data_IF_418899791998
#
_entry.id   IF_418899791998
#
_cell.length_a   1.000
_cell.length_b   1.000
_cell.length_c   1.000
_cell.angle_alpha   90.00
_cell.angle_beta   90.00
_cell.angle_gamma   90.00
#
_symmetry.space_group_name_H-M   'P 1'
#
loop_
_entity.id
_entity.type
_entity.pdbx_description
1 polymer ?
#
# COMPACT_ATOMS: atom_id res chain seq x y z
N UNK A 1 10.19 37.42 33.78
CA UNK A 1 10.49 36.03 33.30
C UNK A 1 9.19 36.04 32.18
N UNK A 2 8.90 36.47 31.01
CA UNK A 2 8.05 36.06 30.25
C UNK A 2 8.14 34.79 30.15
N UNK A 3 6.81 33.69 30.00
CA UNK A 3 6.25 32.39 30.27
C UNK A 3 6.63 32.11 28.48
N UNK A 4 7.28 31.21 28.40
CA UNK A 4 7.40 30.09 27.05
C UNK A 4 6.51 30.05 26.89
N UNK A 5 5.32 30.19 26.25
CA UNK A 5 3.96 29.83 25.54
C UNK A 5 4.99 28.80 24.81
N UNK A 6 4.25 27.01 25.24
CA UNK A 6 4.51 26.12 24.48
C UNK A 6 3.67 26.20 23.23
N UNK A 7 4.26 26.66 22.37
CA UNK A 7 3.76 26.85 20.98
C UNK A 7 2.95 25.25 21.04
N UNK A 8 1.85 25.29 21.30
CA UNK A 8 0.88 23.71 21.20
C UNK A 8 0.77 23.56 19.22
N UNK A 9 1.89 23.22 18.48
CA UNK A 9 1.82 22.98 17.50
C UNK A 9 0.20 21.81 17.52
N UNK A 10 -0.67 22.47 17.10
CA UNK A 10 -1.51 21.36 16.27
C UNK A 10 -2.05 21.10 15.11
N UNK A 11 -1.05 19.91 15.21
CA UNK A 11 -1.04 19.05 13.24
C UNK A 11 -1.83 18.28 12.83
N UNK A 12 -2.34 18.93 12.17
CA UNK A 12 -3.87 17.88 11.16
C UNK A 12 -3.80 17.05 11.54
N UNK A 13 -4.76 16.52 12.07
CA UNK A 13 -4.79 15.04 12.04
C UNK A 13 -4.30 14.34 10.42
N UNK A 14 -4.64 14.82 10.07
CA UNK A 14 -4.28 14.24 8.54
C UNK A 14 -2.81 14.07 8.08
N UNK A 15 -1.90 14.93 8.58
CA UNK A 15 -0.75 14.61 8.74
C UNK A 15 -0.34 13.69 9.67
N UNK A 16 -0.43 13.51 10.81
CA UNK A 16 -0.47 12.48 11.69
C UNK A 16 -0.76 11.35 11.19
N UNK A 17 -1.79 11.05 10.93
CA UNK A 17 -1.96 9.77 9.77
C UNK A 17 -1.22 9.54 8.59
N UNK A 18 -0.85 10.31 7.94
CA UNK A 18 0.06 10.38 6.43
C UNK A 18 1.26 9.84 7.11
N UNK A 19 2.19 10.61 8.10
CA UNK A 19 3.12 10.26 8.31
C UNK A 19 3.69 9.26 9.58
N UNK A 20 2.45 8.75 10.02
CA UNK A 20 2.21 7.46 10.67
C UNK A 20 2.19 6.31 9.99
N UNK A 21 1.41 6.17 8.65
CA UNK A 21 1.54 5.28 7.39
C UNK A 21 3.12 5.53 7.07
N UNK A 22 3.73 6.62 6.62
CA UNK A 22 5.30 6.76 6.24
C UNK A 22 6.04 6.03 7.00
N UNK A 23 5.89 5.90 8.68
CA UNK A 23 6.98 6.14 9.43
C UNK A 23 6.59 4.05 9.44
N UNK A 24 5.61 3.72 9.09
CA UNK A 24 4.85 2.24 9.46
C UNK A 24 5.70 1.71 8.02
N UNK A 25 5.96 2.07 7.07
CA UNK A 25 6.19 1.82 5.42
C UNK A 25 8.02 1.84 5.99
N UNK A 26 8.66 3.08 6.54
CA UNK A 26 9.66 3.04 6.42
C UNK A 26 10.46 1.83 7.06
N UNK A 27 9.51 1.86 8.50
CA UNK A 27 10.22 0.88 9.61
C UNK A 27 9.97 -0.57 9.57
N UNK A 28 8.74 -1.30 8.87
CA UNK A 28 8.14 -2.57 8.13
C UNK A 28 9.40 -2.97 7.02
N UNK A 29 9.68 -1.78 6.33
CA UNK A 29 10.37 -2.66 5.17
C UNK A 29 11.88 -2.31 5.38
N UNK A 30 12.05 -1.58 6.29
CA UNK A 30 13.53 -1.89 6.75
C UNK A 30 14.02 -2.94 7.37
N UNK A 31 13.30 -3.54 8.61
CA UNK A 31 13.35 -4.76 8.92
C UNK A 31 13.68 -5.65 8.31
N UNK A 32 12.26 -5.63 7.47
CA UNK A 32 12.41 -6.94 6.30
C UNK A 32 13.43 -7.11 5.39
N UNK A 33 13.85 -5.93 4.70
CA UNK A 33 14.89 -5.66 4.24
C UNK A 33 16.29 -6.16 4.84
N UNK A 34 16.37 -6.47 5.89
CA UNK A 34 17.37 -6.54 6.80
C UNK A 34 17.07 -7.89 6.63
N UNK A 35 16.43 -8.58 7.34
CA UNK A 35 16.26 -9.89 7.32
C UNK A 35 16.45 -10.48 5.64
N UNK A 36 15.94 -9.99 5.02
CA UNK A 36 16.42 -10.49 3.39
C UNK A 36 17.25 -10.27 3.12
N UNK A 37 18.38 -9.35 3.29
CA UNK A 37 19.66 -9.44 3.25
C UNK A 37 20.66 -10.44 3.72
N UNK A 38 20.01 -10.68 5.33
CA UNK A 38 20.82 -11.82 5.84
C UNK A 38 20.35 -12.90 5.04
N UNK A 39 19.54 -13.68 4.63
CA UNK A 39 19.24 -14.82 3.71
C UNK A 39 19.30 -15.00 2.41
N UNK A 40 19.78 -13.68 1.47
CA UNK A 40 19.88 -13.64 0.66
C UNK A 40 21.12 -14.83 -0.24
N UNK A 41 20.87 -15.28 -1.32
CA UNK A 41 21.58 -16.45 -1.19
C UNK A 41 23.19 -15.76 -1.77
N UNK A 42 24.40 -16.40 -1.83
CA UNK A 42 25.75 -15.62 -2.26
C UNK A 42 26.17 -16.45 -3.46
N UNK A 43 26.71 -15.69 -3.88
CA UNK A 43 27.75 -16.36 -5.38
C UNK A 43 28.53 -16.99 -4.64
N UNK A 44 29.01 -18.17 -5.05
CA UNK A 44 30.79 -19.09 -4.84
C UNK A 44 31.19 -19.16 -6.32
N UNK A 45 32.08 -18.33 -6.01
CA UNK A 45 33.44 -18.59 -6.88
C UNK A 45 34.58 -19.27 -6.47
N UNK A 46 34.82 -19.91 -7.55
CA UNK A 46 36.19 -20.59 -7.16
C UNK A 46 37.86 -20.44 -7.40
N UNK A 47 38.44 -20.22 -7.65
CA UNK A 47 40.04 -19.67 -8.16
C UNK A 47 40.26 -20.71 -9.26
N UNK A 48 40.31 -19.61 -10.33
CA UNK A 48 40.90 -19.99 -11.41
C UNK A 48 42.95 -20.09 -11.90
N UNK A 49 43.50 -20.57 -12.35
CA UNK A 49 44.78 -20.86 -12.63
C UNK A 49 45.24 -19.48 -13.34
N UNK A 50 44.17 -18.81 -14.26
CA UNK A 50 44.78 -17.09 -14.44
C UNK A 50 44.85 -16.32 -13.89
N UNK A 51 44.21 -16.39 -12.28
CA UNK A 51 44.13 -15.45 -11.07
C UNK A 51 42.97 -14.68 -11.11
N UNK A 52 41.83 -14.83 -12.05
CA UNK A 52 40.17 -15.39 -11.83
C UNK A 52 39.72 -15.53 -10.97
N UNK A 53 38.24 -15.50 -10.84
CA UNK A 53 37.75 -16.45 -10.14
C UNK A 53 36.20 -16.56 -11.38
N UNK A 54 36.00 -18.43 -11.19
CA UNK A 54 34.89 -18.73 -12.36
C UNK A 54 33.60 -18.64 -11.28
N UNK A 55 32.82 -17.75 -11.54
CA UNK A 55 31.31 -17.73 -10.90
C UNK A 55 30.30 -18.56 -11.81
N UNK A 56 29.80 -19.57 -10.23
CA UNK A 56 28.60 -20.33 -10.81
C UNK A 56 27.41 -19.60 -10.56
N UNK A 57 26.48 -19.96 -11.45
CA UNK A 57 25.27 -19.81 -11.51
C UNK A 57 24.54 -18.25 -11.12
N UNK A 58 25.12 -17.74 -12.20
CA UNK A 58 25.29 -15.99 -11.83
C UNK A 58 24.25 -15.90 -12.29
N UNK A 59 23.15 -15.83 -13.60
CA UNK A 59 21.53 -15.72 -13.65
C UNK A 59 20.59 -16.38 -12.77
N UNK A 60 20.76 -17.38 -11.96
CA UNK A 60 19.45 -18.29 -10.98
C UNK A 60 19.75 -17.49 -9.50
N UNK A 61 20.83 -16.95 -9.24
CA UNK A 61 21.05 -15.86 -8.22
C UNK A 61 20.14 -14.70 -8.42
N UNK A 62 20.51 -14.46 -9.23
CA UNK A 62 20.00 -12.58 -9.74
C UNK A 62 18.56 -12.74 -9.62
N UNK A 63 18.03 -13.54 -10.58
CA UNK A 63 16.69 -14.30 -11.11
C UNK A 63 16.21 -14.39 -9.21
N UNK A 64 16.61 -15.02 -8.62
CA UNK A 64 16.00 -15.56 -6.87
C UNK A 64 16.17 -14.47 -6.54
N UNK A 65 16.88 -13.60 -6.85
CA UNK A 65 17.24 -12.35 -5.50
C UNK A 65 16.10 -11.45 -6.29
N UNK A 66 16.02 -11.20 -7.53
CA UNK A 66 14.72 -10.26 -8.53
C UNK A 66 13.32 -10.87 -8.03
N UNK A 67 13.19 -11.73 -7.75
CA UNK A 67 11.54 -12.60 -7.51
C UNK A 67 11.18 -12.51 -6.26
N UNK A 68 12.52 -12.93 -5.48
CA UNK A 68 12.09 -12.62 -3.68
C UNK A 68 11.72 -10.81 -3.62
N UNK A 69 12.58 -10.28 -3.55
CA UNK A 69 12.51 -8.87 -3.46
C UNK A 69 10.81 -8.29 -4.31
N UNK A 70 10.67 -8.80 -5.43
CA UNK A 70 9.23 -8.45 -6.04
C UNK A 70 8.02 -8.69 -5.21
N UNK A 71 8.55 -10.16 -4.46
CA UNK A 71 7.20 -10.80 -3.68
C UNK A 71 6.97 -10.05 -2.23
N UNK A 72 8.11 -9.88 -1.51
CA UNK A 72 8.19 -9.34 -0.39
C UNK A 72 7.51 -7.52 -0.27
N UNK A 73 8.11 -6.94 -1.17
CA UNK A 73 7.76 -5.67 -1.50
C UNK A 73 6.33 -5.71 -1.94
N UNK A 74 6.01 -6.55 -2.96
CA UNK A 74 4.51 -6.35 -3.17
C UNK A 74 3.54 -6.64 -1.95
N UNK A 75 3.89 -8.21 -1.14
CA UNK A 75 2.83 -8.24 -0.14
C UNK A 75 2.99 -7.36 0.74
N UNK A 76 4.04 -6.68 1.22
CA UNK A 76 4.16 -5.60 2.30
C UNK A 76 3.41 -4.33 1.91
N UNK A 77 3.51 -4.24 0.61
CA UNK A 77 2.91 -2.67 -0.12
C UNK A 77 1.55 -2.64 -0.19
N UNK A 78 0.92 -4.30 -0.19
CA UNK A 78 -0.78 -4.94 -0.42
C UNK A 78 -0.90 -4.39 1.25
N UNK A 79 -0.18 -5.43 1.84
CA UNK A 79 -0.49 -4.69 3.28
C UNK A 79 -0.55 -3.45 3.67
N UNK A 80 0.23 -2.62 3.30
CA UNK A 80 0.20 -1.28 3.75
C UNK A 80 -1.20 -0.47 3.10
N UNK A 81 -1.69 -0.63 2.18
CA UNK A 81 -2.18 -0.47 1.27
C UNK A 81 -3.65 -0.88 2.17
N UNK A 82 -3.98 -2.41 2.02
CA UNK A 82 -4.94 -2.57 3.55
C UNK A 82 -5.19 -2.37 5.03
N UNK A 83 -3.98 -1.70 4.68
CA UNK A 83 -4.27 -0.51 6.78
C UNK A 83 -4.14 0.75 6.31
N UNK A 84 -3.84 0.89 4.78
CA UNK A 84 -4.35 2.71 4.92
C UNK A 84 -5.98 2.78 4.87
N UNK A 85 -6.42 2.07 4.15
CA UNK A 85 -7.83 1.57 3.74
C UNK A 85 -8.47 1.56 5.52
N UNK A 86 -8.36 0.82 6.00
CA UNK A 86 -8.89 0.46 7.30
C UNK A 86 -8.75 1.46 8.48
N UNK A 87 -7.18 2.15 8.82
CA UNK A 87 -7.23 3.26 9.32
C UNK A 87 -7.37 4.66 9.04
N UNK A 88 -7.69 4.37 7.48
CA UNK A 88 -8.40 6.09 6.81
C UNK A 88 -9.37 6.37 6.69
N UNK A 89 -10.28 5.86 7.27
CA UNK A 89 -11.86 5.62 6.88
C UNK A 89 -12.49 7.29 6.15
N UNK A 90 -12.24 8.33 7.81
CA UNK A 90 -12.38 9.53 7.70
C UNK A 90 -11.46 10.31 6.65
N UNK A 91 -10.36 9.64 5.92
CA UNK A 91 -9.42 10.22 4.66
C UNK A 91 -9.50 9.52 3.15
N UNK A 92 -10.55 8.76 2.93
CA UNK A 92 -10.87 8.20 2.08
C UNK A 92 -10.58 8.95 0.76
N UNK A 93 -9.78 8.51 -0.25
CA UNK A 93 -9.93 9.37 -1.52
C UNK A 93 -8.36 9.41 -1.91
N UNK A 94 -8.23 9.78 -3.57
CA UNK A 94 -8.14 9.72 -4.58
C UNK A 94 -6.36 10.33 -3.76
N UNK A 95 -6.20 10.90 -2.88
CA UNK A 95 -5.10 12.03 -1.94
C UNK A 95 -4.46 10.58 -1.23
N UNK A 96 -4.83 10.30 -0.53
CA UNK A 96 -4.52 8.45 0.52
C UNK A 96 -4.29 7.76 -0.69
N UNK A 97 -4.86 7.38 -1.78
CA UNK A 97 -4.54 6.64 -2.52
C UNK A 97 -2.76 6.83 -3.25
N UNK A 98 -2.46 8.21 -3.60
CA UNK A 98 -1.12 8.60 -4.16
C UNK A 98 -0.03 8.59 -2.77
N UNK A 99 -0.54 9.07 -1.52
CA UNK A 99 0.45 9.07 -0.28
C UNK A 99 0.88 7.38 -0.20
N UNK A 100 -0.45 6.59 -0.25
CA UNK A 100 0.21 4.88 0.09
C UNK A 100 0.79 4.97 -0.84
N UNK A 101 1.01 4.92 -2.55
CA UNK A 101 2.24 4.72 -3.78
C UNK A 101 3.12 5.35 -2.95
N UNK A 102 3.12 6.59 -2.80
CA UNK A 102 4.62 7.11 -2.08
C UNK A 102 5.25 6.69 -1.26
N UNK A 103 4.34 6.38 -0.16
CA UNK A 103 5.27 5.80 1.04
C UNK A 103 5.31 4.16 0.80
N UNK A 104 4.65 3.48 -0.35
CA UNK A 104 5.50 2.24 -1.06
C UNK A 104 6.67 2.27 -1.46
N UNK A 105 6.65 3.03 -2.12
CA UNK A 105 8.07 3.53 -2.93
C UNK A 105 9.38 4.16 -1.85
N UNK A 106 8.96 4.40 -0.91
CA UNK A 106 9.83 4.44 0.14
C UNK A 106 9.58 3.65 0.87
N UNK A 107 9.29 3.19 1.34
CA UNK A 107 9.66 1.58 1.95
C UNK A 107 10.40 0.96 0.88
N UNK A 108 10.11 0.74 -0.14
CA UNK A 108 10.59 -0.27 -0.92
C UNK A 108 12.24 0.28 -1.12
N UNK A 109 12.72 1.33 -0.91
CA UNK A 109 13.95 2.02 -1.25
C UNK A 109 14.56 1.72 0.05
N UNK A 110 14.20 2.22 1.39
CA UNK A 110 14.30 1.33 2.61
C UNK A 110 14.71 0.68 2.76
N UNK A 111 13.90 -0.99 1.95
CA UNK A 111 13.78 -2.33 2.04
C UNK A 111 15.63 -2.23 1.20
N UNK A 112 15.61 -2.08 -0.32
CA UNK A 112 16.49 -2.17 -0.96
C UNK A 112 17.96 -1.46 0.04
N UNK A 113 17.95 -0.66 0.46
CA UNK A 113 19.02 -0.14 1.62
C UNK A 113 19.57 -0.71 2.41
N UNK A 114 18.42 -1.53 3.24
CA UNK A 114 19.12 -2.24 4.45
C UNK A 114 19.25 -3.73 3.86
N UNK A 115 18.16 -3.95 2.65
CA UNK A 115 18.91 -5.36 1.99
C UNK A 115 20.33 -5.56 1.95
N UNK A 116 20.40 -4.66 0.80
CA UNK A 116 21.95 -4.20 0.88
C UNK A 116 23.01 -4.23 1.79
N UNK A 117 22.65 -3.42 2.33
CA UNK A 117 23.73 -3.09 3.81
C UNK A 117 24.23 -4.38 4.66
N UNK A 118 22.90 -4.91 4.60
CA UNK A 118 23.01 -6.38 5.39
C UNK A 118 23.80 -7.51 4.55
N UNK A 119 23.61 -7.84 3.24
CA UNK A 119 23.81 -8.80 2.52
C UNK A 119 25.94 -8.46 2.06
N UNK A 120 26.17 -7.44 3.03
CA UNK A 120 27.58 -7.19 2.08
C UNK A 120 28.18 -7.56 2.95
N UNK A 121 28.78 -9.20 3.00
CA UNK A 121 29.59 -9.83 3.45
C UNK A 121 31.25 -10.15 2.35
N UNK A 122 31.66 -9.07 2.26
CA UNK A 122 33.40 -9.58 1.86
C UNK A 122 34.22 -9.85 2.80
N UNK A 123 34.72 -10.92 2.54
CA UNK A 123 35.38 -11.85 3.77
C UNK A 123 37.14 -11.05 3.44
N UNK A 124 37.81 -10.54 4.24
CA UNK A 124 39.02 -10.00 4.61
C UNK A 124 40.39 -10.65 3.83
N UNK A 125 40.20 -11.91 3.83
CA UNK A 125 40.81 -12.85 3.17
C UNK A 125 40.62 -13.57 2.70
N UNK A 126 40.03 -13.39 0.44
CA UNK A 126 39.80 -14.52 -0.45
C UNK A 126 40.79 -15.68 -0.18
N UNK A 127 40.18 -16.95 0.25
CA UNK A 127 40.91 -17.90 -0.31
C UNK A 127 40.84 -18.49 -1.67
N UNK A 128 40.93 -19.90 -1.76
CA UNK A 128 40.36 -20.63 -2.48
C UNK A 128 38.84 -20.26 -3.14
N UNK A 129 37.91 -19.96 -2.13
CA UNK A 129 36.67 -20.16 -2.69
C UNK A 129 35.98 -18.76 -1.90
N UNK A 130 35.43 -18.21 -2.58
CA UNK A 130 35.03 -16.31 -2.15
C UNK A 130 33.27 -16.78 -2.67
N UNK A 131 33.06 -16.47 -1.62
CA UNK A 131 31.29 -16.31 -1.57
C UNK A 131 31.21 -14.73 -1.78
N UNK A 132 30.31 -14.11 -2.44
CA UNK A 132 29.85 -12.43 -2.25
C UNK A 132 28.89 -12.40 -2.91
N UNK A 133 27.80 -11.35 -2.03
CA UNK A 133 26.66 -11.36 -3.29
C UNK A 133 26.61 -9.99 -4.08
N UNK A 134 25.91 -10.39 -4.94
CA UNK A 134 25.70 -9.27 -6.31
C UNK A 134 25.40 -8.68 -6.08
N UNK A 135 25.35 -7.26 -6.40
CA UNK A 135 24.70 -5.71 -6.45
C UNK A 135 23.83 -6.23 -7.27
N UNK A 136 22.40 -6.37 -6.70
CA UNK A 136 21.35 -6.59 -7.48
C UNK A 136 20.42 -5.03 -7.62
N UNK A 137 20.14 -4.60 -9.29
CA UNK A 137 19.59 -4.13 -9.66
C UNK A 137 17.88 -4.12 -9.94
N UNK A 138 16.97 -3.24 -9.11
CA UNK A 138 15.66 -4.10 -9.18
C UNK A 138 14.93 -3.39 -10.45
N UNK A 139 15.66 -2.47 -11.06
CA UNK A 139 14.91 -1.93 -12.44
C UNK A 139 13.88 -1.43 -12.47
N UNK A 140 12.74 -2.51 -13.09
CA UNK A 140 10.81 -2.29 -13.26
C UNK A 140 10.63 -2.88 -11.73
N UNK A 141 11.26 -3.20 -10.89
CA UNK A 141 10.36 -4.34 -9.86
C UNK A 141 10.25 -2.62 -8.55
N UNK A 142 10.26 -1.71 -8.79
CA UNK A 142 10.35 -0.57 -7.85
C UNK A 142 9.11 0.05 -8.39
N UNK A 143 8.52 -0.21 -9.32
CA UNK A 143 6.99 -0.16 -9.64
C UNK A 143 6.25 -0.87 -8.97
N UNK A 144 6.37 -2.46 -8.51
CA UNK A 144 5.39 -3.13 -7.93
C UNK A 144 4.98 -3.34 -6.55
N UNK A 145 5.83 -2.47 -5.83
CA UNK A 145 6.04 -1.75 -4.35
C UNK A 145 4.37 -0.41 -4.71
N UNK A 146 4.31 0.10 -5.05
CA UNK A 146 3.25 1.30 -5.34
C UNK A 146 2.13 0.79 -5.95
N UNK A 147 2.72 -0.10 -7.05
CA UNK A 147 1.35 -0.79 -8.06
C UNK A 147 0.64 -1.58 -6.93
N UNK A 148 1.12 -2.30 -5.89
CA UNK A 148 0.49 -3.31 -5.12
C UNK A 148 -0.54 -2.95 -3.85
N UNK A 149 0.51 -1.77 -3.58
CA UNK A 149 -0.39 -0.63 -2.50
C UNK A 149 -1.92 0.07 -3.02
N UNK A 150 -1.66 0.62 -4.11
CA UNK A 150 -2.76 1.28 -4.39
C UNK A 150 -3.98 0.00 -5.56
N UNK A 151 -3.30 -1.22 -5.56
CA UNK A 151 -3.99 -2.01 -6.37
C UNK A 151 -5.18 -2.54 -4.98
N UNK A 152 -4.28 -2.92 -3.50
CA UNK A 152 -5.06 -3.16 -2.75
C UNK A 152 -6.03 -2.19 -2.00
N UNK A 153 -5.31 -0.84 -1.56
CA UNK A 153 -6.21 -0.10 -1.38
C UNK A 153 -7.51 0.47 -2.22
N UNK A 154 -7.64 0.55 -3.81
CA UNK A 154 -8.18 0.02 -4.54
C UNK A 154 -9.31 -0.95 -4.68
N UNK A 155 -9.37 -1.59 -4.00
CA UNK A 155 -9.72 -3.21 -4.23
C UNK A 155 -11.03 -3.04 -3.19
N UNK A 156 -9.92 -2.37 -1.97
CA UNK A 156 -10.81 -2.73 -0.66
C UNK A 156 -12.42 -1.39 -0.72
N UNK A 157 -11.43 -0.25 -1.49
CA UNK A 157 -12.91 0.94 -1.59
C UNK A 157 -13.74 0.12 -2.47
N UNK A 158 -13.69 -0.82 -3.57
CA UNK A 158 -14.35 -1.03 -4.41
C UNK A 158 -15.26 -2.22 -3.59
N UNK A 159 -14.46 -2.92 -2.69
CA UNK A 159 -15.41 -3.94 -2.28
C UNK A 159 -16.34 -3.28 -0.93
N UNK A 160 -15.89 -2.15 -0.38
CA UNK A 160 -16.78 -1.50 0.70
C UNK A 160 -17.93 -0.72 -0.14
N UNK A 161 -18.37 -0.32 -1.45
CA UNK A 161 -18.81 0.21 -2.05
C UNK A 161 -20.73 -0.28 -2.16
N UNK A 162 -21.33 0.00 -1.06
CA UNK A 162 -22.32 -0.54 -1.21
C UNK A 162 -23.65 -0.49 -2.27
N UNK A 163 -23.87 -1.59 -2.62
CA UNK A 163 -24.85 -1.85 -4.11
C UNK A 163 -25.99 -1.54 -3.59
N UNK A 164 -26.71 -0.84 -2.43
CA UNK A 164 -27.74 -0.83 -1.95
C UNK A 164 -28.32 0.29 -2.07
N UNK A 165 -27.28 1.20 -2.01
CA UNK A 165 -27.69 2.69 -2.39
C UNK A 165 -28.75 2.75 -3.63
N UNK A 166 -28.34 2.36 -4.86
CA UNK A 166 -29.55 2.16 -6.14
C UNK A 166 -31.18 1.70 -5.54
N UNK A 167 -31.23 0.88 -4.97
CA UNK A 167 -32.21 -0.09 -4.66
C UNK A 167 -33.15 0.91 -3.54
N UNK A 168 -32.62 1.63 -3.11
CA UNK A 168 -33.60 2.56 -1.99
C UNK A 168 -34.02 3.21 -2.92
N UNK A 169 -32.99 4.04 -3.47
CA UNK A 169 -33.41 5.59 -4.37
C UNK A 169 -34.84 5.13 -5.14
N UNK A 170 -35.09 3.75 -5.85
CA UNK A 170 -35.74 3.00 -6.87
C UNK A 170 -36.86 2.56 -6.55
N UNK A 171 -36.98 2.55 -4.87
CA UNK A 171 -37.93 2.15 -3.60
C UNK A 171 -38.95 3.40 -3.81
N UNK A 172 -38.10 4.87 -2.88
CA UNK A 172 -38.52 5.91 -2.50
C UNK A 172 -39.22 6.75 -4.11
N UNK A 173 -39.15 6.53 -4.74
CA UNK A 173 -39.06 7.08 -6.03
C UNK A 173 -40.69 6.62 -6.83
N UNK A 174 -41.13 5.49 -6.53
CA UNK A 174 -42.24 4.47 -7.19
C UNK A 174 -43.16 4.65 -5.51
N UNK A 175 -43.55 5.36 -4.81
CA UNK A 175 -44.35 5.39 -3.57
C UNK A 175 -45.50 6.71 -4.82
N UNK A 176 -46.15 6.75 -5.24
CA UNK A 176 -47.27 7.64 -5.93
C UNK A 176 -48.29 7.69 -4.42
N UNK A 177 -48.38 8.48 -4.55
CA UNK A 177 -49.48 9.47 -3.42
C UNK A 177 -50.77 8.55 -3.93
N UNK A 178 -50.87 7.27 -3.66
CA UNK A 178 -52.21 7.17 -3.86
C UNK A 178 -53.21 7.90 -3.31
N UNK A 179 -53.56 9.32 -2.84
CA UNK A 179 -54.49 9.98 -2.21
C UNK A 179 -55.73 10.41 -2.97
N UNK A 180 -56.15 9.47 -3.58
CA UNK A 180 -57.39 9.39 -4.25
C UNK A 180 -58.07 9.45 -2.77
N UNK A 181 -58.91 10.59 -2.95
CA UNK A 181 -60.39 11.14 -1.61
C UNK A 181 -61.15 10.65 -2.78
N UNK A 182 -61.74 9.03 -2.24
CA UNK A 182 -63.66 9.37 -2.46
C UNK A 182 -64.08 9.85 -1.01
N UNK A 183 -64.28 11.06 -0.89
CA UNK A 183 -64.95 12.08 -0.02
C UNK A 183 -66.87 11.69 -0.44
N UNK A 184 -67.51 11.27 0.40
CA UNK A 184 -68.89 10.93 0.17
C UNK A 184 -69.61 12.19 -0.40
N UNK A 185 -70.11 11.99 -1.63
CA UNK A 185 -71.33 12.52 -2.59
C UNK A 185 -72.02 12.65 -1.39
N UNK A 186 -72.65 13.33 -0.50
CA UNK A 186 -73.81 13.73 0.07
C UNK A 186 -75.12 14.57 -0.48
N UNK A 187 -75.54 14.31 -1.70
CA UNK A 187 -76.44 14.79 -2.26
C UNK A 187 -77.59 16.19 -1.52
N UNK A 188 -78.09 16.62 -1.91
CA UNK A 188 -79.05 17.76 -1.39
C UNK A 188 -79.54 18.94 -1.58
N UNK A 189 -79.71 19.27 -2.79
CA UNK A 189 -79.96 20.00 -3.75
C UNK A 189 -81.37 20.40 -4.17
N UNK A 190 -81.65 21.62 -2.83
CA UNK A 190 -83.04 21.66 -3.04
C UNK A 190 -82.95 23.24 -3.84
N UNK A 191 -83.96 23.32 -5.13
CA UNK A 191 -84.11 24.07 -5.40
C UNK A 191 -85.46 25.26 -5.04
N UNK A 192 -85.13 26.16 -5.43
CA UNK A 192 -86.51 27.28 -5.06
C UNK A 192 -86.02 28.22 -6.00
N UNK A 193 -87.16 28.19 -7.02
CA UNK A 193 -87.76 29.51 -8.02
C UNK A 193 -88.76 30.27 -7.06
N UNK A 194 -89.11 31.16 -7.76
CA UNK A 194 -89.08 32.04 -8.78
C UNK A 194 -88.34 33.45 -8.08
#
# INVERSE_FOLDING_TARGET
VPGLRALSLRIPRAIGFGAGLLALALFGFSAAGAAWGLWRPALKGHRVDDGGYALSNVADVQFDSYITFVLITGVLSAALGATAYVRGERYRGVGVLLWVALAALAGAASFYVFGGATATYIPENPGEYVEFVPKFSPGSAWLVGPFMAMFAYWSALFIDSPCDAVSERDSEGNEVPVDGALGPRDGGGAYRLP
#
